data_IF_888970891605
#
_entry.id   IF_888970891605
#
_cell.length_a   1.000
_cell.length_b   1.000
_cell.length_c   1.000
_cell.angle_alpha   90.00
_cell.angle_beta   90.00
_cell.angle_gamma   90.00
#
_symmetry.space_group_name_H-M   'P 1'
#
loop_
_entity.id
_entity.type
_entity.pdbx_description
1 polymer ?
#
# COMPACT_ATOMS: atom_id res chain seq x y z
N UNK A 1 108.48 -11.50 13.67
CA UNK A 1 107.11 -11.50 12.74
C UNK A 1 106.05 -11.72 13.14
N UNK A 2 105.13 -10.98 12.89
CA UNK A 2 103.40 -11.26 13.32
C UNK A 2 102.75 -11.78 14.24
N UNK A 3 101.47 -11.58 14.86
CA UNK A 3 100.84 -10.11 14.68
C UNK A 3 99.96 -10.83 16.30
N UNK A 4 99.52 -9.47 16.77
CA UNK A 4 97.97 -9.77 18.11
C UNK A 4 97.05 -9.32 17.24
N UNK A 5 96.26 -10.73 18.33
CA UNK A 5 94.73 -10.36 17.90
C UNK A 5 93.91 -10.40 19.07
N UNK A 6 93.44 -9.51 20.21
CA UNK A 6 92.47 -8.93 20.81
C UNK A 6 91.80 -9.03 19.78
N UNK A 7 90.31 -10.38 20.56
CA UNK A 7 89.34 -10.12 19.83
C UNK A 7 88.12 -9.86 21.40
N UNK A 8 87.47 -8.82 20.89
CA UNK A 8 86.55 -8.05 21.90
C UNK A 8 84.59 -8.91 21.94
N UNK A 9 84.25 -8.65 23.16
CA UNK A 9 82.89 -9.04 22.87
C UNK A 9 82.36 -7.57 22.54
N UNK A 10 81.37 -8.01 21.04
CA UNK A 10 80.14 -6.76 21.39
C UNK A 10 79.00 -7.22 21.68
N UNK A 11 77.95 -7.28 22.41
CA UNK A 11 77.02 -7.32 22.78
C UNK A 11 76.17 -5.96 21.63
N UNK A 12 75.08 -6.91 20.94
CA UNK A 12 74.51 -6.16 19.91
C UNK A 12 73.10 -6.13 20.96
N UNK A 13 72.03 -5.00 21.06
CA UNK A 13 71.24 -4.82 21.61
C UNK A 13 70.61 -4.60 20.22
N UNK A 14 69.38 -5.96 19.99
CA UNK A 14 68.36 -6.26 18.90
C UNK A 14 67.07 -5.17 19.54
N UNK A 15 66.83 -3.74 18.62
CA UNK A 15 65.65 -2.91 18.87
C UNK A 15 64.54 -3.90 18.09
N UNK A 16 63.50 -4.61 18.75
CA UNK A 16 62.08 -4.87 18.07
C UNK A 16 61.35 -3.52 17.65
N UNK A 17 61.73 -3.14 16.08
CA UNK A 17 60.40 -2.00 15.71
C UNK A 17 59.74 -3.20 15.51
N UNK A 18 58.17 -2.96 16.03
CA UNK A 18 57.27 -3.49 15.95
C UNK A 18 56.40 -2.57 15.30
N UNK A 19 56.54 -3.41 13.84
CA UNK A 19 55.40 -2.99 12.54
C UNK A 19 54.45 -3.19 12.78
N UNK A 20 53.34 -1.97 13.21
CA UNK A 20 51.97 -1.99 12.79
C UNK A 20 51.46 -2.47 11.53
N UNK A 21 50.84 -4.00 12.21
CA UNK A 21 49.63 -4.51 10.46
C UNK A 21 49.06 -3.29 10.51
N UNK A 22 48.35 -3.23 9.21
CA UNK A 22 47.91 -2.13 8.74
C UNK A 22 46.44 -3.17 9.13
N UNK A 23 45.58 -2.52 10.26
CA UNK A 23 44.13 -2.96 10.49
C UNK A 23 43.73 -3.17 9.25
N UNK A 24 42.72 -4.66 8.65
CA UNK A 24 42.39 -5.13 7.95
C UNK A 24 40.99 -4.52 8.12
N UNK A 25 40.12 -3.18 7.55
CA UNK A 25 38.93 -2.63 7.58
C UNK A 25 38.02 -4.07 7.91
N UNK A 26 37.05 -4.25 8.49
CA UNK A 26 36.48 -5.42 8.69
C UNK A 26 35.10 -5.13 7.13
N UNK A 27 35.16 -6.14 6.14
CA UNK A 27 34.66 -6.28 5.13
C UNK A 27 33.12 -5.07 5.55
N UNK A 28 32.49 -4.22 4.82
CA UNK A 28 31.59 -3.35 5.13
C UNK A 28 30.59 -4.42 4.91
N UNK A 29 29.41 -4.49 5.64
CA UNK A 29 28.10 -5.47 5.70
C UNK A 29 27.32 -5.18 4.26
N UNK A 30 27.56 -6.31 3.68
CA UNK A 30 27.42 -6.25 2.01
C UNK A 30 25.80 -5.80 2.41
N UNK A 31 25.49 -4.90 1.57
CA UNK A 31 24.15 -4.25 1.66
C UNK A 31 22.95 -5.14 1.30
N UNK A 32 22.21 -5.46 1.89
CA UNK A 32 20.86 -6.70 1.85
C UNK A 32 20.53 -6.36 0.25
N UNK A 33 20.28 -7.80 -0.32
CA UNK A 33 19.92 -7.61 -1.55
C UNK A 33 18.62 -7.18 -2.01
N UNK A 34 18.61 -6.35 -3.18
CA UNK A 34 17.05 -5.29 -3.21
C UNK A 34 16.02 -6.33 -3.22
N UNK A 35 14.95 -6.19 -2.83
CA UNK A 35 13.86 -6.61 -3.19
C UNK A 35 13.05 -6.70 -4.67
N UNK A 36 12.63 -7.72 -4.71
CA UNK A 36 11.50 -7.73 -6.78
C UNK A 36 11.24 -6.56 -6.89
N UNK A 37 10.54 -5.64 -5.90
CA UNK A 37 9.79 -4.36 -6.09
C UNK A 37 11.39 -3.58 -6.27
N UNK A 38 11.88 -2.87 -5.68
CA UNK A 38 12.94 -1.84 -5.64
C UNK A 38 14.13 -2.87 -7.09
N UNK A 39 14.07 -3.41 -7.68
CA UNK A 39 14.93 -4.08 -8.56
C UNK A 39 14.06 -3.44 -9.65
N UNK A 40 12.61 -3.27 -9.78
CA UNK A 40 12.50 -2.22 -10.51
C UNK A 40 12.58 -0.85 -10.88
N UNK A 41 12.33 -0.28 -9.53
CA UNK A 41 13.05 0.80 -9.15
C UNK A 41 14.09 1.47 -10.62
N UNK A 42 15.17 1.20 -10.75
CA UNK A 42 16.08 1.15 -11.61
C UNK A 42 15.78 1.35 -13.43
N UNK A 43 14.72 0.78 -13.85
CA UNK A 43 13.95 0.13 -15.04
C UNK A 43 13.47 2.08 -15.19
N UNK A 44 13.50 2.22 -16.95
CA UNK A 44 13.15 3.18 -17.53
C UNK A 44 11.53 4.15 -16.94
N UNK A 45 10.42 2.99 -17.16
CA UNK A 45 9.63 3.66 -16.58
C UNK A 45 9.06 4.43 -15.57
N UNK A 46 9.65 3.83 -14.92
CA UNK A 46 9.83 4.27 -13.11
C UNK A 46 10.34 5.38 -12.81
N UNK A 47 11.40 5.75 -13.27
CA UNK A 47 12.44 7.11 -13.70
C UNK A 47 11.68 7.83 -14.71
N UNK A 48 11.21 7.59 -15.74
CA UNK A 48 10.70 8.66 -16.39
C UNK A 48 9.00 9.17 -15.45
N UNK A 49 8.56 7.92 -14.86
CA UNK A 49 7.43 8.42 -14.09
C UNK A 49 7.84 9.55 -12.41
N UNK A 50 8.79 9.23 -12.07
CA UNK A 50 9.65 9.98 -10.72
C UNK A 50 10.00 11.41 -11.30
N UNK A 51 10.30 11.02 -12.98
CA UNK A 51 11.19 12.74 -13.44
C UNK A 51 9.75 13.68 -14.04
N UNK A 52 8.90 13.23 -14.18
CA UNK A 52 7.64 13.33 -15.01
C UNK A 52 6.56 14.15 -13.99
N UNK A 53 6.47 13.40 -12.90
CA UNK A 53 5.79 14.03 -11.75
C UNK A 53 6.29 14.71 -10.93
N UNK A 54 7.68 15.12 -10.69
CA UNK A 54 7.76 15.90 -9.89
C UNK A 54 9.08 15.40 -8.76
N UNK A 55 8.47 13.98 -8.67
CA UNK A 55 8.91 13.32 -7.27
C UNK A 55 10.76 12.82 -7.50
N UNK A 56 11.29 12.70 -8.66
CA UNK A 56 12.90 12.20 -8.87
C UNK A 56 13.41 12.96 -7.39
N UNK A 57 13.18 13.96 -6.94
CA UNK A 57 13.91 14.27 -6.18
C UNK A 57 13.60 13.95 -4.26
N UNK A 58 12.42 13.47 -4.02
CA UNK A 58 11.83 12.67 -2.72
C UNK A 58 13.30 11.66 -2.34
N UNK A 59 13.57 10.25 -2.75
CA UNK A 59 14.48 9.74 -2.54
C UNK A 59 15.64 10.16 -2.06
N UNK A 60 16.55 11.08 -2.62
CA UNK A 60 17.99 11.66 -3.19
C UNK A 60 17.50 12.80 -1.51
N UNK A 61 16.53 13.30 -1.29
CA UNK A 61 16.42 14.37 -0.22
C UNK A 61 16.50 13.28 0.98
N UNK A 62 15.29 12.52 1.18
CA UNK A 62 15.87 11.86 2.03
C UNK A 62 17.04 10.81 2.39
N UNK A 63 17.21 10.46 1.63
CA UNK A 63 19.09 9.67 1.73
C UNK A 63 19.96 11.07 2.84
N UNK A 64 19.80 11.75 2.29
CA UNK A 64 20.87 13.24 3.04
C UNK A 64 20.45 13.20 4.19
N UNK A 65 19.20 13.10 4.21
CA UNK A 65 18.76 13.81 5.75
C UNK A 65 18.87 12.59 6.70
N UNK A 66 18.63 11.22 6.31
CA UNK A 66 19.03 9.78 6.82
C UNK A 66 20.20 9.55 7.29
N UNK A 67 21.17 10.03 6.16
CA UNK A 67 22.65 10.07 6.64
C UNK A 67 23.26 11.05 7.89
N UNK A 68 22.24 12.17 7.84
CA UNK A 68 22.65 13.60 8.68
C UNK A 68 22.27 13.13 10.14
N UNK A 69 21.84 11.42 10.37
CA UNK A 69 20.99 10.93 11.36
C UNK A 69 21.80 10.46 12.40
N UNK A 70 22.67 11.26 13.74
CA UNK A 70 23.55 10.89 14.28
C UNK A 70 22.96 9.75 14.95
N UNK A 71 21.72 9.67 15.22
CA UNK A 71 20.81 8.37 16.26
C UNK A 71 19.94 7.79 16.19
N UNK A 72 19.38 6.84 16.23
CA UNK A 72 18.18 5.50 15.88
C UNK A 72 16.82 6.78 16.40
N UNK A 73 16.97 7.52 17.27
CA UNK A 73 15.63 8.33 17.32
C UNK A 73 15.47 9.52 16.28
N UNK A 74 16.90 9.54 15.97
CA UNK A 74 16.60 11.06 14.89
C UNK A 74 16.44 10.55 13.77
N UNK A 75 16.82 9.27 13.45
CA UNK A 75 16.63 8.79 11.96
C UNK A 75 15.05 7.93 12.08
N UNK A 76 14.59 7.89 13.19
CA UNK A 76 12.52 7.48 13.14
C UNK A 76 11.96 9.12 12.87
N UNK A 77 12.36 9.91 13.64
CA UNK A 77 12.10 11.55 12.89
C UNK A 77 12.18 11.05 11.73
N UNK A 78 13.62 10.91 11.29
CA UNK A 78 13.61 11.32 9.55
C UNK A 78 12.60 10.68 9.00
N UNK A 79 12.49 9.44 9.21
CA UNK A 79 11.92 8.51 8.49
C UNK A 79 10.40 9.13 8.82
N UNK A 80 9.43 8.96 10.07
CA UNK A 80 8.33 9.78 10.29
C UNK A 80 7.38 10.92 9.11
N UNK A 81 8.87 12.10 9.50
CA UNK A 81 8.37 13.29 8.81
C UNK A 81 8.33 13.15 7.54
N UNK A 82 9.57 12.08 6.81
CA UNK A 82 9.45 12.36 5.18
C UNK A 82 8.47 11.46 4.95
N UNK A 83 8.27 10.50 5.28
CA UNK A 83 7.23 9.32 5.22
C UNK A 83 5.59 10.51 5.07
N UNK A 84 5.26 11.26 6.22
CA UNK A 84 3.91 12.26 5.93
C UNK A 84 4.23 13.23 5.05
N UNK A 85 5.61 13.92 4.67
CA UNK A 85 5.70 14.94 3.21
C UNK A 85 5.31 14.08 1.99
N UNK A 86 5.48 12.74 2.12
CA UNK A 86 5.15 12.03 1.10
C UNK A 86 4.11 12.05 0.46
N UNK A 87 3.26 11.32 1.50
CA UNK A 87 1.77 11.19 1.72
C UNK A 87 1.48 12.49 1.08
N UNK A 88 1.26 13.49 2.15
CA UNK A 88 0.26 14.71 1.98
C UNK A 88 0.94 15.35 0.58
N UNK A 89 1.95 15.65 0.03
CA UNK A 89 2.92 15.56 -1.48
C UNK A 89 1.76 15.07 -2.41
N UNK A 90 1.87 13.59 -2.56
CA UNK A 90 0.91 12.95 -3.08
C UNK A 90 -0.49 13.36 -3.24
N UNK A 91 -0.75 13.57 -2.41
CA UNK A 91 -2.52 13.97 -2.10
C UNK A 91 -2.98 15.62 -2.77
N UNK A 92 -1.81 16.17 -2.25
CA UNK A 92 -1.74 17.88 -2.70
C UNK A 92 -1.72 17.69 -4.55
N UNK A 93 -0.51 16.59 -4.57
CA UNK A 93 -0.55 16.68 -6.10
C UNK A 93 -1.93 16.22 -6.64
N UNK A 94 -2.56 15.38 -6.37
CA UNK A 94 -3.72 14.33 -7.21
C UNK A 94 -4.92 15.47 -6.76
N UNK A 95 -5.37 16.50 -6.27
CA UNK A 95 -6.23 17.47 -5.91
C UNK A 95 -5.78 18.98 -6.60
N UNK A 96 -4.14 19.06 -7.02
CA UNK A 96 -3.89 20.00 -8.05
C UNK A 96 -3.44 21.41 -6.67
N UNK A 97 -2.88 21.34 -5.92
CA UNK A 97 -2.88 22.10 -4.49
C UNK A 97 -1.21 22.48 -4.83
N UNK A 98 -0.44 21.43 -5.54
CA UNK A 98 0.77 21.86 -5.84
C UNK A 98 0.93 21.55 -7.43
N UNK A 99 2.23 22.12 -7.44
CA UNK A 99 2.25 21.90 -9.46
C UNK A 99 2.64 19.79 -9.82
N UNK A 100 2.16 19.58 -10.41
CA UNK A 100 2.31 18.53 -10.80
C UNK A 100 3.35 17.67 -11.64
N UNK A 101 4.02 18.60 -12.18
CA UNK A 101 4.94 18.15 -13.53
C UNK A 101 3.86 17.97 -14.77
N UNK A 102 4.56 17.14 -15.57
CA UNK A 102 4.03 17.01 -17.02
C UNK A 102 2.81 15.70 -17.04
N UNK A 103 2.96 14.68 -15.61
CA UNK A 103 2.16 13.79 -15.68
C UNK A 103 0.80 14.13 -15.21
N UNK A 104 -0.58 13.77 -15.22
CA UNK A 104 -2.21 13.79 -15.02
C UNK A 104 -1.78 13.49 -13.33
N UNK A 105 -2.19 14.78 -12.49
CA UNK A 105 -2.40 15.04 -11.33
C UNK A 105 -3.10 13.88 -10.45
N UNK A 106 -3.87 12.86 -10.80
CA UNK A 106 -4.31 11.71 -10.71
C UNK A 106 -3.88 10.48 -10.38
N UNK A 107 -2.32 10.50 -10.98
CA UNK A 107 -1.64 9.74 -11.19
C UNK A 107 -1.08 9.23 -9.65
N UNK A 108 -1.49 7.72 -9.67
CA UNK A 108 -0.77 7.29 -7.97
C UNK A 108 0.64 6.73 -7.81
N UNK A 109 1.20 6.24 -9.15
CA UNK A 109 2.57 5.56 -9.51
C UNK A 109 3.63 6.50 -9.01
N UNK A 110 3.61 7.90 -9.10
CA UNK A 110 4.73 8.42 -8.21
C UNK A 110 4.57 8.29 -7.00
N UNK A 111 3.77 8.17 -5.69
CA UNK A 111 3.70 7.83 -4.52
C UNK A 111 4.34 6.43 -4.27
N UNK A 112 3.86 5.75 -4.85
CA UNK A 112 4.46 4.05 -4.63
C UNK A 112 6.02 4.08 -5.33
N UNK A 113 6.74 4.84 -6.34
CA UNK A 113 8.04 4.85 -6.74
C UNK A 113 8.83 5.41 -6.01
N UNK A 114 8.29 6.92 -5.43
CA UNK A 114 9.46 7.81 -4.21
C UNK A 114 9.30 6.64 -3.12
N UNK A 115 8.38 6.23 -2.73
CA UNK A 115 8.28 5.73 -1.26
C UNK A 115 9.33 4.16 -1.45
N UNK A 116 9.90 3.53 -2.43
CA UNK A 116 10.38 2.35 -2.79
C UNK A 116 11.97 3.14 -3.06
N UNK A 117 11.98 4.26 -3.60
CA UNK A 117 13.33 4.58 -3.42
C UNK A 117 13.45 4.67 -1.90
N UNK A 118 12.93 5.40 -1.18
CA UNK A 118 13.52 5.79 0.25
C UNK A 118 13.31 4.57 1.35
N UNK A 119 12.44 3.45 0.60
CA UNK A 119 12.65 2.14 1.38
C UNK A 119 14.14 1.36 1.12
N UNK A 120 14.72 1.73 -0.22
CA UNK A 120 16.11 1.50 -0.75
C UNK A 120 17.04 2.05 0.28
N UNK A 121 16.78 3.46 0.38
CA UNK A 121 17.76 4.07 1.08
C UNK A 121 17.61 3.19 2.73
N UNK A 122 16.97 3.40 3.35
CA UNK A 122 17.15 2.72 4.63
C UNK A 122 17.43 1.07 4.99
N UNK A 123 17.18 0.33 3.44
CA UNK A 123 17.89 -0.88 3.35
C UNK A 123 19.37 -1.06 2.87
N UNK A 124 19.82 0.21 2.57
CA UNK A 124 21.28 0.40 2.49
C UNK A 124 21.99 1.03 3.19
N UNK A 125 21.31 1.67 3.78
CA UNK A 125 22.03 2.76 5.02
C UNK A 125 23.02 2.36 5.70
N UNK A 126 24.29 2.53 6.38
CA UNK A 126 25.40 2.47 6.77
C UNK A 126 25.44 3.26 7.84
N UNK A 127 24.33 3.59 8.62
CA UNK A 127 24.82 4.84 10.11
C UNK A 127 26.32 4.52 10.61
N UNK A 128 27.00 5.78 11.35
CA UNK A 128 27.88 6.04 12.05
C UNK A 128 27.72 5.26 13.57
N UNK A 129 26.18 5.00 13.92
CA UNK A 129 25.94 4.41 15.05
C UNK A 129 25.65 2.96 15.08
N UNK A 130 25.56 2.15 16.01
CA UNK A 130 25.17 0.67 15.96
C UNK A 130 23.26 0.61 15.44
N UNK A 131 22.93 0.10 14.59
CA UNK A 131 22.38 -0.32 14.11
C UNK A 131 21.45 -1.50 13.82
N UNK A 132 20.49 -2.13 14.68
CA UNK A 132 20.45 -3.57 14.31
C UNK A 132 19.28 -3.80 13.58
N UNK A 133 19.34 -5.43 13.01
CA UNK A 133 18.55 -5.82 12.16
C UNK A 133 17.17 -5.30 12.60
N UNK A 134 16.25 -5.38 13.83
CA UNK A 134 15.19 -4.94 14.32
C UNK A 134 15.21 -3.45 14.33
N UNK A 135 16.17 -2.97 14.71
CA UNK A 135 15.95 -1.75 14.41
C UNK A 135 15.76 -1.18 13.08
N UNK A 136 16.37 -1.29 12.16
CA UNK A 136 16.15 -1.28 11.12
C UNK A 136 14.46 -1.79 10.61
N UNK A 137 14.44 -2.61 10.61
CA UNK A 137 12.73 -2.92 10.31
C UNK A 137 11.91 -2.51 11.14
N UNK A 138 12.24 -1.62 12.32
CA UNK A 138 11.30 -0.79 12.44
C UNK A 138 11.15 0.72 11.78
N UNK A 139 12.36 1.28 11.46
CA UNK A 139 12.21 2.17 10.65
C UNK A 139 11.53 1.77 9.32
N UNK A 140 11.56 0.88 8.72
CA UNK A 140 11.16 0.57 7.20
C UNK A 140 9.40 0.46 7.84
N UNK A 141 9.05 -0.30 9.02
CA UNK A 141 7.42 -0.10 9.15
C UNK A 141 7.04 1.01 9.29
N UNK A 142 7.70 2.51 10.08
CA UNK A 142 7.87 3.73 10.11
C UNK A 142 7.41 4.05 9.07
N UNK A 143 8.18 4.02 7.92
CA UNK A 143 8.32 4.95 6.73
C UNK A 143 6.74 4.25 5.78
N UNK A 144 7.09 2.83 5.99
CA UNK A 144 4.92 2.25 4.97
C UNK A 144 4.24 2.77 5.84
N UNK A 145 3.67 2.93 7.56
CA UNK A 145 2.76 3.83 7.67
C UNK A 145 3.22 5.42 7.58
N UNK A 146 3.50 5.92 7.72
CA UNK A 146 3.89 7.41 7.36
C UNK A 146 3.59 7.80 5.94
N UNK A 147 3.93 6.77 5.01
CA UNK A 147 3.79 7.66 3.71
C UNK A 147 2.24 6.72 3.33
N UNK A 148 1.53 6.30 3.67
CA UNK A 148 0.85 5.36 3.25
C UNK A 148 -0.82 6.36 3.61
N UNK A 149 -1.14 7.51 4.43
CA UNK A 149 -1.69 7.91 5.22
C UNK A 149 -2.33 7.06 5.98
N UNK A 150 -1.95 6.01 6.82
CA UNK A 150 -2.44 5.31 7.84
C UNK A 150 -2.31 5.86 9.31
N UNK A 151 -1.16 7.38 9.36
CA UNK A 151 -1.08 8.15 10.78
C UNK A 151 -1.94 9.73 10.57
N UNK A 152 -2.34 10.00 9.05
CA UNK A 152 -2.65 11.34 8.42
C UNK A 152 -4.23 11.34 9.05
N UNK A 153 -5.03 10.14 9.07
CA UNK A 153 -6.32 10.57 9.14
C UNK A 153 -6.83 11.52 10.55
N UNK A 154 -7.34 12.67 9.84
CA UNK A 154 -8.08 13.53 10.99
C UNK A 154 -9.57 13.92 10.66
N UNK A 155 -10.31 14.09 11.76
CA UNK A 155 -12.06 14.43 11.04
C UNK A 155 -12.09 16.22 12.16
N UNK A 156 -12.75 16.84 11.31
CA UNK A 156 -13.13 17.66 11.80
C UNK A 156 -14.33 17.76 12.43
N UNK A 157 -14.17 18.71 13.61
CA UNK A 157 -16.03 19.00 13.70
C UNK A 157 -16.69 19.00 13.08
N UNK A 158 -18.05 18.61 13.75
CA UNK A 158 -19.73 18.54 12.90
C UNK A 158 -19.60 17.73 11.32
N UNK A 159 -18.94 17.07 11.19
CA UNK A 159 -19.05 16.69 10.06
C UNK A 159 -19.27 14.88 10.24
N UNK A 160 -19.62 14.12 9.04
CA UNK A 160 -19.60 13.29 8.79
C UNK A 160 -18.44 12.57 8.35
N UNK A 161 -17.90 11.70 9.05
CA UNK A 161 -16.64 10.89 8.88
C UNK A 161 -16.39 9.14 8.08
N UNK A 162 -15.69 9.62 7.08
CA UNK A 162 -16.01 8.95 6.15
C UNK A 162 -14.34 8.07 5.59
N UNK A 163 -14.15 6.78 5.98
CA UNK A 163 -12.86 5.85 6.08
C UNK A 163 -12.87 5.74 4.55
N UNK A 164 -11.63 5.76 3.53
CA UNK A 164 -12.21 4.63 2.40
C UNK A 164 -10.22 4.74 2.72
N UNK A 165 -9.87 2.80 1.65
CA UNK A 165 -8.95 2.50 1.40
C UNK A 165 -8.82 2.41 0.37
N UNK A 166 -7.17 1.92 -0.06
CA UNK A 166 -7.03 1.41 -1.65
C UNK A 166 -5.39 1.12 -1.60
N UNK A 167 -5.04 0.84 -2.91
CA UNK A 167 -4.16 -0.14 -2.84
C UNK A 167 -2.66 0.59 -3.75
N UNK A 168 -1.54 0.17 -3.32
CA UNK A 168 -0.10 0.48 -4.43
C UNK A 168 -0.81 -0.03 -5.92
N UNK A 169 0.01 0.07 -7.12
CA UNK A 169 0.28 -0.39 -8.19
C UNK A 169 0.82 -1.87 -7.93
N UNK A 170 -0.05 -2.60 -9.11
CA UNK A 170 0.76 -4.05 -8.92
C UNK A 170 0.48 -4.80 -10.82
N UNK A 171 0.62 -5.70 -10.63
CA UNK A 171 0.86 -6.69 -11.70
C UNK A 171 2.08 -6.52 -12.85
N UNK A 172 3.01 -5.25 -11.98
CA UNK A 172 4.19 -4.88 -12.78
C UNK A 172 5.02 -5.14 -13.32
N UNK A 173 4.89 -6.95 -13.46
CA UNK A 173 5.68 -7.44 -14.33
C UNK A 173 5.30 -7.73 -15.55
N UNK A 174 4.14 -7.36 -15.68
CA UNK A 174 2.96 -7.61 -17.08
C UNK A 174 3.35 -6.14 -17.68
N UNK A 175 3.19 -5.41 -17.13
CA UNK A 175 2.65 -4.02 -17.61
C UNK A 175 3.58 -2.95 -16.40
N UNK A 176 4.86 -2.38 -16.41
CA UNK A 176 5.70 -1.62 -15.52
C UNK A 176 4.54 -0.09 -15.35
N UNK A 177 4.17 0.12 -17.03
CA UNK A 177 3.53 1.09 -16.55
C UNK A 177 2.07 1.49 -16.06
N UNK A 178 1.48 0.39 -15.72
CA UNK A 178 0.32 0.38 -15.27
C UNK A 178 0.22 1.13 -13.43
N UNK A 179 -1.35 1.97 -13.18
CA UNK A 179 -1.22 2.42 -12.01
C UNK A 179 -2.45 1.76 -11.35
N UNK A 180 -2.95 2.22 -9.82
CA UNK A 180 -4.04 1.52 -9.61
C UNK A 180 -4.87 2.58 -9.53
N UNK A 181 -6.29 2.69 -9.91
CA UNK A 181 -7.34 3.07 -9.62
C UNK A 181 -7.93 3.61 -8.10
N UNK A 182 -7.79 2.56 -7.78
CA UNK A 182 -8.04 2.58 -5.96
C UNK A 182 -6.80 3.52 -5.53
N UNK A 183 -5.77 3.09 -5.70
CA UNK A 183 -5.14 4.06 -4.90
C UNK A 183 -4.90 5.77 -5.51
N UNK A 184 -5.33 5.85 -6.55
CA UNK A 184 -5.75 7.06 -7.36
C UNK A 184 -7.02 7.93 -6.86
N UNK A 185 -8.15 6.80 -6.40
CA UNK A 185 -9.25 7.35 -5.37
C UNK A 185 -8.33 7.72 -4.32
N UNK A 186 -8.24 7.07 -3.46
CA UNK A 186 -7.45 7.28 -1.81
C UNK A 186 -6.90 8.94 -1.88
N UNK A 187 -6.01 8.88 -3.31
CA UNK A 187 -5.33 10.01 -2.98
C UNK A 187 -6.20 11.56 -3.17
N UNK A 188 -6.89 11.64 -4.57
CA UNK A 188 -7.99 12.00 -4.65
C UNK A 188 -8.85 12.53 -4.11
N UNK A 189 -9.36 11.99 -3.30
CA UNK A 189 -10.50 12.03 -1.82
C UNK A 189 -9.84 12.33 -0.51
N UNK A 190 -8.67 12.11 -0.05
CA UNK A 190 -7.73 12.02 1.03
C UNK A 190 -8.20 13.66 1.39
N UNK A 191 -8.86 13.88 3.03
CA UNK A 191 -8.74 15.07 3.08
C UNK A 191 -10.07 15.67 2.27
N UNK A 192 -11.00 15.46 1.50
CA UNK A 192 -11.87 16.37 0.95
C UNK A 192 -13.55 16.06 1.72
N UNK A 193 -14.18 17.37 1.17
CA UNK A 193 -15.58 17.10 1.63
C UNK A 193 -16.74 17.27 1.09
N UNK A 194 -17.50 16.13 1.23
CA UNK A 194 -18.75 15.86 -0.10
C UNK A 194 -19.78 16.64 0.64
N UNK A 195 -20.57 17.34 0.17
CA UNK A 195 -21.94 17.31 0.58
C UNK A 195 -23.09 15.76 0.11
N UNK A 196 -23.51 15.45 1.15
CA UNK A 196 -24.79 14.41 0.99
C UNK A 196 -26.27 14.75 1.85
N UNK A 197 -26.93 14.15 1.35
CA UNK A 197 -28.10 14.48 1.78
C UNK A 197 -28.53 14.99 3.68
N UNK A 198 -27.57 14.67 4.46
CA UNK A 198 -27.22 14.48 5.46
C UNK A 198 -26.57 15.72 6.23
N UNK A 199 -25.98 16.11 5.38
CA UNK A 199 -24.81 17.96 5.53
C UNK A 199 -23.78 17.26 4.74
N UNK A 200 -22.36 17.95 5.66
CA UNK A 200 -21.25 17.63 4.61
C UNK A 200 -20.39 16.41 5.87
N UNK A 201 -19.85 15.44 4.46
CA UNK A 201 -18.98 14.54 5.12
C UNK A 201 -17.25 14.64 4.17
N UNK A 202 -16.37 14.29 5.55
CA UNK A 202 -15.00 14.33 5.52
C UNK A 202 -14.49 12.83 4.76
N UNK A 203 -13.98 13.05 4.01
CA UNK A 203 -13.43 11.05 3.70
C UNK A 203 -11.72 11.63 4.18
N UNK A 204 -11.58 10.87 4.51
CA UNK A 204 -10.34 10.04 4.95
C UNK A 204 -9.68 8.97 4.46
N UNK A 205 -8.36 8.95 3.97
CA UNK A 205 -7.98 7.50 2.84
C UNK A 205 -6.55 7.00 3.58
N UNK A 206 -6.13 6.09 3.40
CA UNK A 206 -5.09 5.30 3.30
C UNK A 206 -4.68 4.17 2.19
N UNK A 207 -3.55 3.99 2.18
CA UNK A 207 -3.55 2.48 1.14
C UNK A 207 -2.65 2.07 1.56
N UNK A 208 -2.38 0.73 0.46
CA UNK A 208 -2.03 -1.05 1.58
C UNK A 208 -1.20 -1.34 0.03
N UNK A 209 0.04 -1.75 0.32
CA UNK A 209 0.64 -2.30 -0.30
C UNK A 209 -0.11 -3.78 -1.11
N UNK A 210 0.37 -4.14 -2.22
CA UNK A 210 -0.19 -5.65 -2.54
C UNK A 210 0.96 -6.50 -2.25
N UNK A 211 0.74 -7.28 -1.14
CA UNK A 211 2.11 -7.69 -0.47
C UNK A 211 1.37 -8.79 1.13
N UNK A 212 1.50 -10.39 0.48
CA UNK A 212 1.13 -11.26 1.33
C UNK A 212 1.42 -11.34 2.78
N UNK A 213 2.70 -11.03 2.72
CA UNK A 213 3.64 -10.47 4.47
C UNK A 213 2.85 -9.42 4.96
N UNK A 214 2.96 -8.44 4.82
CA UNK A 214 2.21 -7.47 5.27
C UNK A 214 0.66 -7.20 5.80
N UNK A 215 0.10 -8.40 4.93
CA UNK A 215 -1.52 -8.74 5.89
C UNK A 215 -1.35 -9.35 6.77
N UNK A 216 -0.62 -11.05 6.53
CA UNK A 216 0.24 -11.63 7.68
C UNK A 216 0.41 -11.22 8.81
N UNK A 217 0.97 -10.32 8.60
CA UNK A 217 1.62 -9.39 9.82
C UNK A 217 0.37 -8.14 10.28
N UNK A 218 -0.23 -8.61 9.78
CA UNK A 218 -1.45 -7.55 10.53
C UNK A 218 -1.74 -6.02 10.22
N UNK A 219 -1.28 -5.75 8.87
CA UNK A 219 -1.28 -4.32 8.61
C UNK A 219 -2.15 -4.02 8.76
N UNK A 220 -3.39 -4.65 8.26
CA UNK A 220 -4.95 -3.79 8.17
C UNK A 220 -5.29 -3.73 9.06
N UNK A 221 -5.31 -4.17 10.18
CA UNK A 221 -5.91 -4.45 11.46
C UNK A 221 -5.45 -3.25 12.87
N UNK A 222 -3.86 -3.04 12.43
CA UNK A 222 -3.11 -2.36 12.70
C UNK A 222 -3.15 -1.04 12.42
N UNK A 223 -3.90 -0.92 11.04
CA UNK A 223 -4.23 0.58 10.24
C UNK A 223 -5.61 1.04 11.00
N UNK A 224 -6.45 0.06 10.78
CA UNK A 224 -8.18 0.33 10.60
C UNK A 224 -8.59 -0.04 12.19
N UNK A 225 -8.17 -0.26 12.69
CA UNK A 225 -8.82 -0.38 14.48
C UNK A 225 -8.53 1.14 14.84
N UNK A 226 -7.46 1.67 15.17
CA UNK A 226 -8.27 2.96 15.76
C UNK A 226 -9.02 3.95 15.48
N UNK A 227 -9.50 3.67 14.24
CA UNK A 227 -10.51 4.87 13.16
C UNK A 227 -12.04 3.97 13.22
N UNK A 228 -12.37 2.98 13.16
CA UNK A 228 -13.37 2.06 12.74
C UNK A 228 -14.56 2.39 14.02
N UNK A 229 -14.20 2.84 15.79
CA UNK A 229 -15.06 3.34 16.44
C UNK A 229 -15.61 4.79 16.54
N UNK A 230 -14.61 5.32 15.44
CA UNK A 230 -14.85 6.91 15.32
C UNK A 230 -15.36 7.47 14.01
N UNK A 231 -15.50 6.05 12.79
CA UNK A 231 -16.33 6.82 11.54
C UNK A 231 -17.75 6.40 11.69
N UNK A 232 -18.27 7.08 10.59
CA UNK A 232 -19.97 6.64 10.01
C UNK A 232 -20.04 6.15 8.57
N UNK A 233 -19.00 5.61 7.97
CA UNK A 233 -18.52 4.91 7.05
C UNK A 233 -17.44 4.29 6.90
N UNK A 234 -17.30 2.79 6.19
CA UNK A 234 -15.88 3.07 5.87
C UNK A 234 -16.28 2.02 4.61
N UNK A 235 -15.07 2.28 3.25
CA UNK A 235 -14.93 1.45 2.14
C UNK A 235 -13.55 1.10 1.84
N UNK A 236 -13.67 -0.14 1.57
CA UNK A 236 -12.54 -0.70 0.73
C UNK A 236 -12.40 -0.64 -0.23
N UNK A 237 -11.62 -0.20 -0.54
CA UNK A 237 -11.62 0.04 -2.22
C UNK A 237 -10.32 -0.43 -3.19
N UNK A 238 -11.16 -1.51 -4.41
CA UNK A 238 -9.85 -1.98 -4.79
C UNK A 238 -10.29 -2.16 -6.47
N UNK A 239 -8.86 -2.36 -7.48
CA UNK A 239 -9.29 -2.95 -8.71
C UNK A 239 -9.86 -3.66 -9.03
N UNK A 240 -10.76 -4.21 -9.71
CA UNK A 240 -11.58 -5.28 -10.47
C UNK A 240 -11.42 -5.39 -11.54
N UNK A 241 -12.38 -5.63 -12.46
CA UNK A 241 -12.58 -5.66 -13.79
C UNK A 241 -12.88 -4.69 -14.64
N UNK A 242 -13.06 -4.93 -15.91
CA UNK A 242 -13.42 -3.81 -17.16
C UNK A 242 -14.97 -3.22 -17.01
N UNK A 243 -14.80 -2.32 -17.31
CA UNK A 243 -16.15 -1.44 -17.88
C UNK A 243 -17.46 -1.27 -16.51
N UNK A 244 -17.21 -1.84 -15.24
CA UNK A 244 -17.92 -2.05 -13.84
C UNK A 244 -17.74 -1.97 -12.72
N UNK A 245 -18.33 -0.99 -11.83
CA UNK A 245 -18.22 -0.80 -10.16
C UNK A 245 -18.65 -2.64 -9.77
N UNK A 246 -18.22 -3.06 -8.53
CA UNK A 246 -18.62 -4.37 -7.85
C UNK A 246 -18.76 -3.77 -6.68
N UNK A 247 -20.33 -3.49 -5.92
CA UNK A 247 -20.36 -3.30 -4.60
C UNK A 247 -20.48 -4.99 -4.04
N UNK A 248 -19.19 -5.25 -3.55
CA UNK A 248 -18.92 -6.41 -2.78
C UNK A 248 -19.85 -7.29 -1.83
N UNK A 249 -20.55 -8.08 -2.00
CA UNK A 249 -21.96 -8.64 -1.24
C UNK A 249 -20.75 -9.38 0.31
N UNK A 250 -20.17 -10.47 -0.35
CA UNK A 250 -19.34 -11.31 0.76
C UNK A 250 -18.44 -11.83 0.48
N UNK A 251 -17.03 -11.98 1.52
CA UNK A 251 -15.83 -11.80 1.85
C UNK A 251 -15.01 -12.91 2.26
N UNK A 252 -14.62 -13.98 1.31
CA UNK A 252 -14.58 -15.08 1.87
C UNK A 252 -12.86 -15.53 2.55
N UNK A 253 -13.10 -16.18 3.63
CA UNK A 253 -11.81 -16.28 4.19
C UNK A 253 -10.55 -17.03 3.69
N UNK A 254 -10.21 -17.09 2.58
CA UNK A 254 -9.38 -17.91 1.53
C UNK A 254 -8.06 -16.94 0.69
N UNK A 255 -7.14 -17.15 0.69
CA UNK A 255 -5.83 -16.72 -0.41
C UNK A 255 -5.94 -17.64 -1.40
N UNK A 256 -5.77 -17.43 -3.09
CA UNK A 256 -6.05 -18.18 -4.27
C UNK A 256 -5.14 -18.61 -5.04
N UNK A 257 -3.76 -17.55 -4.25
CA UNK A 257 -2.06 -18.25 -4.35
C UNK A 257 -1.68 -16.86 -5.77
N UNK A 258 -2.04 -16.21 -6.44
CA UNK A 258 -1.67 -14.87 -6.92
C UNK A 258 -0.77 -14.68 -6.50
N UNK A 259 0.30 -14.53 -7.41
CA UNK A 259 2.00 -13.73 -6.93
C UNK A 259 1.55 -11.92 -6.85
N UNK A 260 2.19 -11.58 -5.46
CA UNK A 260 1.85 -10.13 -5.77
C UNK A 260 3.30 -9.59 -5.94
N UNK A 261 2.98 -8.54 -5.53
CA UNK A 261 4.40 -7.53 -5.95
C UNK A 261 5.83 -7.93 -5.22
N UNK A 262 6.43 -8.62 -4.54
CA UNK A 262 7.21 -9.42 -4.42
C UNK A 262 7.49 -10.62 -5.07
N UNK A 263 6.46 -11.27 -5.94
CA UNK A 263 6.51 -12.38 -6.58
C UNK A 263 6.19 -13.53 -5.83
N UNK A 264 6.11 -13.24 -4.17
CA UNK A 264 5.24 -14.47 -3.46
C UNK A 264 3.80 -14.93 -3.20
N UNK A 265 3.49 -16.11 -3.45
CA UNK A 265 2.47 -16.92 -3.49
C UNK A 265 2.08 -17.37 -1.83
N UNK A 266 0.81 -17.21 -1.89
CA UNK A 266 0.32 -17.62 -0.74
C UNK A 266 -1.69 -17.97 -1.13
N UNK A 267 -1.44 -19.22 -0.26
CA UNK A 267 -2.93 -20.59 -1.21
C UNK A 267 -3.31 -20.94 0.23
N UNK A 268 -4.57 -20.76 0.77
CA UNK A 268 -5.11 -21.56 2.12
C UNK A 268 -6.24 -20.71 2.99
N UNK A 269 -6.44 -20.95 4.40
CA UNK A 269 -7.31 -19.98 4.23
C UNK A 269 -6.54 -18.60 4.91
N UNK A 270 -6.81 -17.54 5.27
CA UNK A 270 -6.77 -16.00 5.40
C UNK A 270 -6.42 -16.13 6.57
N UNK A 271 -4.51 -15.81 6.93
CA UNK A 271 -4.38 -16.06 8.43
C UNK A 271 -4.83 -14.96 9.05
N UNK A 272 -5.65 -15.45 10.42
CA UNK A 272 -6.17 -14.26 11.45
C UNK A 272 -6.51 -14.52 12.97
N UNK A 273 -5.84 -14.18 14.07
CA UNK A 273 -6.19 -14.63 15.23
C UNK A 273 -7.79 -14.83 15.30
N UNK A 274 -8.10 -16.28 16.29
CA UNK A 274 -9.39 -16.34 16.82
C UNK A 274 -10.59 -16.71 16.09
N UNK A 275 -11.56 -16.64 16.41
CA UNK A 275 -12.63 -17.19 15.61
C UNK A 275 -12.56 -16.60 14.23
N UNK A 276 -12.78 -17.25 13.12
CA UNK A 276 -12.34 -17.37 11.97
C UNK A 276 -13.89 -17.73 11.19
N UNK A 277 -15.04 -17.05 10.98
CA UNK A 277 -16.05 -17.17 9.79
C UNK A 277 -15.28 -17.39 8.79
N UNK A 278 -16.23 -18.34 7.83
CA UNK A 278 -15.62 -18.83 6.26
C UNK A 278 -16.04 -17.40 5.64
N UNK A 279 -17.24 -16.73 5.92
CA UNK A 279 -17.45 -15.32 5.07
C UNK A 279 -17.94 -14.42 6.26
N UNK A 280 -17.82 -12.92 5.56
CA UNK A 280 -18.02 -12.19 6.17
C UNK A 280 -18.90 -11.08 4.51
N UNK A 281 -20.16 -10.30 5.61
CA UNK A 281 -20.64 -9.30 4.61
C UNK A 281 -20.85 -8.48 4.94
N UNK A 282 -21.24 -7.67 3.66
CA UNK A 282 -21.11 -5.86 3.83
C UNK A 282 -22.10 -5.37 4.90
N UNK A 283 -21.78 -4.47 5.35
CA UNK A 283 -23.66 -3.95 5.56
C UNK A 283 -23.40 -2.04 5.01
N UNK A 284 -22.49 -2.19 3.80
CA UNK A 284 -22.75 -1.08 3.00
C UNK A 284 -24.21 -1.18 2.22
N UNK A 285 -24.69 0.32 2.18
CA UNK A 285 -25.82 0.58 1.09
C UNK A 285 -26.16 0.33 -0.01
N UNK A 286 -25.86 -1.17 -0.89
CA UNK A 286 -25.52 -1.50 -1.71
C UNK A 286 -26.61 -1.39 -3.13
N UNK A 287 -28.32 -1.33 -2.07
CA UNK A 287 -28.56 -0.79 -3.21
C UNK A 287 -29.26 0.31 -3.41
N UNK A 288 -28.77 1.40 -2.60
CA UNK A 288 -28.50 3.01 -2.48
C UNK A 288 -27.48 3.28 -3.85
N UNK A 289 -26.17 2.55 -3.25
CA UNK A 289 -25.26 2.51 -4.58
C UNK A 289 -25.62 2.46 -5.72
N UNK A 290 -26.44 1.08 -5.95
CA UNK A 290 -26.96 0.54 -7.34
C UNK A 290 -27.72 2.04 -8.03
N UNK A 291 -28.82 1.96 -7.20
CA UNK A 291 -29.27 2.86 -7.84
C UNK A 291 -29.04 4.45 -7.56
N UNK A 292 -27.64 4.59 -7.73
CA UNK A 292 -27.75 6.23 -7.34
C UNK A 292 -27.77 6.57 -8.76
N UNK A 293 -27.64 5.78 -9.83
CA UNK A 293 -26.99 6.50 -11.39
C UNK A 293 -25.85 7.32 -11.51
N UNK A 294 -24.81 7.14 -10.86
CA UNK A 294 -23.83 7.47 -10.97
C UNK A 294 -22.75 7.61 -12.07
N UNK A 295 -22.36 8.18 -12.41
CA UNK A 295 -21.14 7.87 -13.41
C UNK A 295 -21.51 7.32 -14.94
N UNK A 296 -20.52 6.89 -15.60
CA UNK A 296 -20.56 6.64 -17.04
C UNK A 296 -20.61 4.72 -17.22
N UNK A 297 -19.84 4.12 -15.79
CA UNK A 297 -19.43 2.85 -15.62
C UNK A 297 -20.84 2.29 -14.85
N UNK A 298 -20.98 1.13 -15.57
CA UNK A 298 -22.22 0.20 -14.19
C UNK A 298 -21.92 -0.39 -12.99
N UNK A 299 -22.46 -0.08 -12.26
CA UNK A 299 -22.69 -0.75 -10.98
C UNK A 299 -23.39 -1.74 -10.42
N UNK A 300 -22.62 -2.54 -10.01
CA UNK A 300 -23.38 -4.17 -9.67
C UNK A 300 -23.22 -4.52 -8.16
N UNK A 301 -24.44 -5.03 -7.88
CA UNK A 301 -24.53 -5.50 -6.87
C UNK A 301 -24.12 -7.00 -6.78
N UNK A 302 -22.72 -7.44 -6.78
CA UNK A 302 -21.81 -8.49 -6.86
C UNK A 302 -22.17 -9.55 -5.56
N UNK A 303 -22.62 -10.58 -5.93
CA UNK A 303 -23.22 -11.94 -4.52
C UNK A 303 -22.33 -12.95 -5.46
N UNK A 304 -22.01 -13.09 -6.47
CA UNK A 304 -21.14 -14.19 -6.96
C UNK A 304 -19.67 -14.87 -5.71
N UNK A 305 -19.78 -16.02 -5.62
CA UNK A 305 -19.02 -16.66 -4.46
C UNK A 305 -18.37 -17.87 -4.84
N UNK A 306 -17.45 -18.14 -4.76
CA UNK A 306 -16.59 -19.45 -5.21
C UNK A 306 -16.42 -20.48 -3.60
N UNK A 307 -17.54 -21.46 -3.40
CA UNK A 307 -17.33 -22.14 -2.11
C UNK A 307 -16.92 -23.62 -2.27
N UNK A 308 -17.02 -24.32 -0.96
CA UNK A 308 -16.93 -25.83 -1.15
C UNK A 308 -17.85 -26.33 -0.45
N UNK A 309 -19.29 -26.57 -0.51
CA UNK A 309 -20.61 -26.90 0.29
C UNK A 309 -20.55 -27.71 1.50
N UNK A 310 -20.93 -27.55 2.09
CA UNK A 310 -21.15 -28.62 3.27
C UNK A 310 -21.21 -30.02 2.91
N UNK A 311 -20.33 -30.75 3.93
CA UNK A 311 -19.85 -31.85 3.24
C UNK A 311 -19.71 -32.20 1.70
N UNK A 312 -19.12 -31.40 1.24
CA UNK A 312 -18.72 -31.99 -0.42
C UNK A 312 -17.24 -31.52 -0.02
N UNK A 313 -16.86 -31.67 -1.38
CA UNK A 313 -14.91 -31.76 -1.68
C UNK A 313 -14.78 -30.93 -2.71
N UNK A 314 -16.27 -30.33 -3.51
CA UNK A 314 -15.72 -29.28 -4.70
C UNK A 314 -15.94 -28.58 -4.98
N UNK A 315 -14.89 -27.82 -5.45
CA UNK A 315 -15.34 -25.85 -5.52
C UNK A 315 -16.51 -26.19 -6.68
N UNK A 316 -17.70 -25.10 -6.03
CA UNK A 316 -18.78 -24.70 -6.42
C UNK A 316 -19.29 -23.27 -7.03
N UNK A 317 -19.30 -22.66 -7.97
CA UNK A 317 -20.11 -21.24 -8.28
C UNK A 317 -21.15 -21.14 -7.46
N UNK A 318 -21.64 -20.07 -6.71
CA UNK A 318 -22.98 -19.98 -6.54
C UNK A 318 -23.27 -17.59 -6.78
N UNK A 319 -24.47 -17.91 -7.31
CA UNK A 319 -24.35 -16.18 -7.74
C UNK A 319 -25.04 -15.74 -6.64
N UNK A 320 -25.95 -16.61 -6.13
CA UNK A 320 -26.61 -15.78 -5.02
C UNK A 320 -25.88 -15.36 -3.84
N UNK A 321 -24.62 -16.04 -3.35
CA UNK A 321 -24.05 -15.61 -2.12
C UNK A 321 -23.83 -17.36 -1.66
N UNK A 322 -23.14 -17.33 -0.82
CA UNK A 322 -22.75 -18.78 -0.07
C UNK A 322 -23.86 -19.78 0.53
N UNK A 323 -23.54 -20.83 0.46
CA UNK A 323 -24.76 -21.88 1.15
C UNK A 323 -24.06 -21.86 2.65
N UNK A 324 -25.12 -22.20 4.11
CA UNK A 324 -25.24 -22.28 5.25
C UNK A 324 -24.07 -23.64 5.95
N UNK A 325 -23.11 -23.44 6.36
CA UNK A 325 -21.62 -24.33 6.47
C UNK A 325 -20.43 -24.51 5.70
N UNK A 326 -20.58 -23.58 4.45
CA UNK A 326 -19.37 -24.04 3.61
C UNK A 326 -18.11 -23.28 3.65
N UNK A 327 -17.54 -23.92 3.18
CA UNK A 327 -15.99 -23.26 2.71
C UNK A 327 -15.55 -22.44 2.16
N UNK A 328 -15.05 -21.28 2.28
CA UNK A 328 -14.90 -20.16 1.14
C UNK A 328 -13.60 -20.31 0.57
N UNK A 329 -13.79 -20.42 -0.90
CA UNK A 329 -12.91 -20.50 -2.00
C UNK A 329 -12.58 -18.94 -2.90
N UNK A 330 -13.78 -18.01 -2.89
CA UNK A 330 -13.36 -17.26 -3.30
C UNK A 330 -14.60 -15.84 -2.97
N UNK A 331 -14.44 -15.06 -2.50
CA UNK A 331 -15.58 -14.04 -2.34
C UNK A 331 -15.85 -13.57 -3.84
N UNK A 332 -16.69 -12.60 -3.04
CA UNK A 332 -17.27 -12.05 -4.48
C UNK A 332 -16.60 -10.61 -5.39
N UNK A 333 -16.06 -10.46 -4.93
CA UNK A 333 -14.09 -9.82 -4.89
C UNK A 333 -12.98 -10.93 -5.47
N UNK A 334 -13.40 -11.85 -5.30
CA UNK A 334 -11.93 -13.00 -6.06
C UNK A 334 -11.42 -13.47 -4.56
N UNK A 335 -10.23 -13.97 -4.23
CA UNK A 335 -9.60 -14.89 -3.36
C UNK A 335 -7.87 -13.86 -3.63
N UNK A 336 -8.28 -12.78 -3.77
CA UNK A 336 -6.82 -12.15 -4.20
C UNK A 336 -6.56 -11.09 -3.05
N UNK A 337 -5.55 -10.45 -2.41
CA UNK A 337 -5.38 -9.04 -1.52
C UNK A 337 -6.52 -8.09 -1.29
N UNK A 338 -7.43 -8.09 -2.36
CA UNK A 338 -8.66 -7.23 -2.51
C UNK A 338 -9.99 -7.63 -1.48
N UNK A 339 -10.20 -9.29 -1.96
CA UNK A 339 -11.06 -10.04 -1.31
C UNK A 339 -10.43 -10.01 0.74
N UNK A 340 -9.04 -10.35 0.59
CA UNK A 340 -8.46 -10.32 2.25
C UNK A 340 -8.84 -8.71 2.41
N UNK A 341 -8.23 -7.92 2.49
CA UNK A 341 -8.66 -6.68 2.91
C UNK A 341 -9.91 -6.17 3.19
N UNK A 342 -11.12 -6.82 2.29
CA UNK A 342 -12.45 -6.68 2.46
C UNK A 342 -12.82 -7.91 3.78
N UNK A 343 -12.66 -8.73 3.56
CA UNK A 343 -12.47 -9.70 4.59
C UNK A 343 -12.25 -9.42 6.41
N UNK A 344 -10.74 -8.80 6.34
CA UNK A 344 -10.13 -8.32 7.80
C UNK A 344 -10.60 -7.12 8.12
N UNK A 345 -11.25 -6.06 7.08
CA UNK A 345 -11.69 -5.11 7.83
C UNK A 345 -12.99 -5.05 8.21
N UNK A 346 -14.01 -6.19 7.80
CA UNK A 346 -15.11 -6.56 7.81
C UNK A 346 -15.19 -7.45 9.23
N UNK A 347 -14.16 -8.59 9.63
CA UNK A 347 -13.91 -9.34 10.10
C UNK A 347 -14.21 -8.23 11.29
N UNK A 348 -12.87 -7.17 11.41
CA UNK A 348 -12.57 -6.61 12.46
C UNK A 348 -13.40 -5.50 12.73
N UNK A 349 -14.64 -5.02 12.27
CA UNK A 349 -15.94 -4.16 12.33
C UNK A 349 -16.33 -5.37 13.66
N UNK A 350 -16.64 -6.26 12.81
CA UNK A 350 -17.46 -7.44 13.96
C UNK A 350 -17.28 -7.58 14.80
N UNK A 351 -15.35 -8.08 15.33
CA UNK A 351 -14.56 -8.06 16.56
C UNK A 351 -14.86 -6.70 16.87
N UNK A 352 -14.83 -5.82 16.97
CA UNK A 352 -15.67 -4.78 17.56
C UNK A 352 -16.90 -4.13 18.04
N UNK A 353 -17.79 -5.52 17.93
CA UNK A 353 -19.53 -5.23 17.72
C UNK A 353 -19.47 -3.72 17.09
N UNK A 354 -18.92 -3.55 16.09
CA UNK A 354 -19.54 -2.16 15.16
C UNK A 354 -20.35 -3.02 13.90
N UNK A 355 -21.58 -3.77 14.38
CA UNK A 355 -22.54 -4.19 13.77
C UNK A 355 -23.22 -3.36 12.92
N UNK A 356 -23.67 -1.91 13.62
CA UNK A 356 -24.04 -1.15 13.20
C UNK A 356 -23.82 0.00 11.83
N UNK A 357 -22.00 -0.48 12.14
CA UNK A 357 -21.33 0.67 10.88
C UNK A 357 -21.02 0.56 9.58
N UNK A 358 -21.76 1.05 8.99
CA UNK A 358 -21.93 0.84 7.69
C UNK A 358 -20.77 1.08 6.72
N UNK A 359 -20.05 -0.75 6.04
CA UNK A 359 -18.87 -1.14 6.07
C UNK A 359 -18.60 -2.03 5.00
N UNK A 360 -17.69 -1.90 4.00
CA UNK A 360 -17.77 -3.23 3.01
C UNK A 360 -16.47 -2.54 1.94
N UNK A 361 -16.76 -3.20 0.85
CA UNK A 361 -15.54 -3.10 -0.48
C UNK A 361 -16.17 -3.01 -1.75
N UNK A 362 -15.59 -2.40 -2.27
CA UNK A 362 -16.11 -1.88 -3.98
C UNK A 362 -14.96 -1.69 -4.65
N UNK A 363 -15.48 -2.63 -5.64
CA UNK A 363 -13.93 -2.66 -7.12
C UNK A 363 -14.38 -1.76 -7.92
N UNK A 364 -13.46 -1.00 -8.73
CA UNK A 364 -13.12 0.08 -9.58
C UNK A 364 -13.51 -0.97 -10.57
N UNK A 365 -13.59 -0.31 -12.00
CA UNK A 365 -13.04 -0.37 -13.15
C UNK A 365 -11.75 -1.28 -13.58
N UNK A 366 -10.81 -1.29 -14.09
CA UNK A 366 -10.00 -1.24 -14.39
C UNK A 366 -9.71 -0.03 -15.20
N UNK A 367 -7.94 0.29 -14.75
CA UNK A 367 -7.45 1.25 -16.05
C UNK A 367 -7.03 0.52 -17.49
N UNK A 368 -7.28 1.54 -18.36
CA UNK A 368 -6.98 0.86 -19.79
C UNK A 368 -6.56 2.11 -20.56
N UNK A 369 -5.27 1.96 -21.57
CA UNK A 369 -4.58 2.71 -22.28
C UNK A 369 -5.74 3.11 -23.38
N UNK A 370 -5.46 3.76 -24.26
CA UNK A 370 -5.80 3.79 -25.97
C UNK A 370 -5.33 2.84 -26.41
N UNK A 371 -5.99 2.50 -27.58
CA UNK A 371 -5.78 1.75 -28.98
C UNK A 371 -4.32 1.40 -29.24
N UNK A 372 -4.28 2.91 -29.68
CA UNK A 372 -2.55 3.02 -29.85
C UNK A 372 -1.07 2.80 -28.45
N UNK A 373 -1.71 2.23 -27.81
CA UNK A 373 -0.43 2.38 -26.53
C UNK A 373 -0.92 1.28 -25.84
N UNK A 374 -1.27 -0.07 -25.95
CA UNK A 374 -1.99 -1.15 -25.44
C UNK A 374 -0.70 -2.00 -25.15
N UNK A 375 0.51 -2.10 -26.00
CA UNK A 375 1.45 -3.16 -25.61
C UNK A 375 2.76 -1.91 -25.06
N UNK A 376 2.96 -2.96 -23.71
CA UNK A 376 3.68 -2.52 -22.85
C UNK A 376 5.26 -2.47 -23.76
N UNK A 377 5.87 -2.93 -24.74
CA UNK A 377 7.31 -2.97 -25.04
C UNK A 377 7.61 -1.93 -26.02
N UNK A 378 6.19 -1.51 -26.54
CA UNK A 378 6.47 -0.37 -27.61
C UNK A 378 5.34 1.47 -26.91
N UNK A 379 4.73 0.73 -26.26
CA UNK A 379 4.11 2.13 -25.72
C UNK A 379 4.27 3.39 -25.17
N UNK A 380 3.80 4.21 -24.41
CA UNK A 380 3.87 5.24 -23.53
C UNK A 380 3.87 5.31 -22.76
N UNK A 381 4.34 5.82 -21.29
CA UNK A 381 4.05 5.55 -19.88
C UNK A 381 2.55 6.11 -19.72
N UNK A 382 2.26 6.77 -20.27
CA UNK A 382 0.40 7.60 -20.30
C UNK A 382 0.14 7.97 -21.31
N UNK A 383 -1.46 8.34 -21.90
CA UNK A 383 -1.77 8.31 -23.14
C UNK A 383 -3.36 9.57 -22.52
N UNK A 384 -4.38 10.53 -23.76
CA UNK A 384 -4.96 11.04 -23.03
C UNK A 384 -5.94 9.71 -22.91
N UNK A 385 -6.59 8.47 -22.97
CA UNK A 385 -7.64 7.74 -23.21
C UNK A 385 -7.34 7.17 -21.63
N UNK A 386 -6.28 6.90 -21.30
CA UNK A 386 -6.03 6.52 -19.69
C UNK A 386 -5.97 7.29 -18.78
N UNK A 387 -5.72 8.71 -19.37
CA UNK A 387 -5.91 9.75 -17.66
C UNK A 387 -7.85 10.03 -18.02
N UNK A 388 -8.11 9.84 -19.16
CA UNK A 388 -9.95 10.51 -18.98
C UNK A 388 -10.56 8.66 -18.22
N UNK A 389 -10.03 7.70 -18.56
CA UNK A 389 -10.53 6.74 -17.73
C UNK A 389 -10.63 6.59 -16.51
N UNK A 390 -8.76 7.13 -16.22
CA UNK A 390 -8.77 7.34 -14.25
C UNK A 390 -9.05 8.31 -13.66
N UNK A 391 -9.68 9.48 -14.11
CA UNK A 391 -10.82 10.71 -13.93
C UNK A 391 -12.23 10.02 -13.46
N UNK A 392 -12.75 9.28 -15.00
CA UNK A 392 -13.76 9.11 -14.74
C UNK A 392 -13.92 7.68 -13.64
N UNK A 393 -13.17 6.66 -13.33
CA UNK A 393 -13.44 5.86 -12.50
C UNK A 393 -13.37 6.77 -11.22
N UNK A 394 -12.37 7.36 -10.71
CA UNK A 394 -12.61 8.19 -9.65
C UNK A 394 -13.06 9.20 -9.74
N UNK A 395 -13.80 9.82 -10.23
CA UNK A 395 -15.38 10.99 -9.89
C UNK A 395 -16.32 9.95 -9.92
N UNK A 396 -16.49 8.52 -10.25
CA UNK A 396 -17.27 7.52 -9.99
C UNK A 396 -17.85 6.89 -8.58
N UNK A 397 -16.26 6.77 -8.63
CA UNK A 397 -15.69 6.21 -6.69
C UNK A 397 -16.96 7.51 -5.72
N UNK A 398 -16.42 8.78 -5.98
CA UNK A 398 -16.80 9.51 -5.03
C UNK A 398 -17.78 9.82 -4.75
N UNK A 399 -18.57 9.72 -5.89
CA UNK A 399 -20.22 9.50 -6.14
C UNK A 399 -20.84 8.46 -5.40
N UNK A 400 -20.14 7.46 -5.35
CA UNK A 400 -20.66 6.09 -5.23
C UNK A 400 -20.09 6.21 -3.49
N UNK A 401 -19.27 6.50 -2.87
CA UNK A 401 -19.27 6.87 -1.22
C UNK A 401 -19.94 7.96 -1.15
N UNK A 402 -20.16 8.81 -2.16
CA UNK A 402 -21.19 10.01 -1.57
C UNK A 402 -22.96 9.34 -1.55
N UNK A 403 -23.18 8.76 -2.36
CA UNK A 403 -24.55 7.70 -2.23
C UNK A 403 -24.62 7.08 -0.79
N UNK A 404 -23.72 6.50 -0.68
CA UNK A 404 -23.43 5.23 0.44
C UNK A 404 -23.53 6.24 1.59
N UNK A 405 -22.99 7.58 1.86
CA UNK A 405 -23.30 8.29 2.73
C UNK A 405 -24.57 8.75 2.96
N UNK A 406 -25.24 9.33 2.10
CA UNK A 406 -26.57 10.09 2.29
C UNK A 406 -27.97 8.85 2.31
N UNK A 407 -27.56 7.59 2.20
CA UNK A 407 -28.21 6.95 2.48
C UNK A 407 -28.15 6.44 3.84
N UNK A 408 -27.37 6.54 4.41
CA UNK A 408 -26.92 6.01 5.97
C UNK A 408 -26.94 6.99 7.00
N UNK A 409 -27.66 6.34 8.19
CA UNK A 409 -27.36 6.89 9.51
C UNK A 409 -26.11 7.76 9.89
N UNK A 410 -26.11 8.45 10.77
CA UNK A 410 -25.21 9.00 11.80
C UNK A 410 -24.88 8.03 12.90
N UNK A 411 -23.74 7.35 13.23
CA UNK A 411 -24.01 6.58 14.24
C UNK A 411 -24.34 7.63 15.28
N UNK A 412 -25.36 6.77 16.41
CA UNK A 412 -25.87 7.95 17.31
C UNK A 412 -24.59 7.71 18.25
N UNK A 413 -23.98 8.66 18.88
CA UNK A 413 -22.61 8.68 19.97
C UNK A 413 -22.90 7.97 21.29
#
# INVERSE_FOLDING_TARGET
MTAARMTAMLGATAALAALAAPAHAAPAASAAPPTVEEQRLDQAVPQEILRRSGFAGVAPSFTRALERAGSHRAAENVVARHGERLWRRAVDRAQGRVPAGDLDRADDRPLYWARLGMTRAIRRWNPSFVLSDKARARLLVRLERASRGQEDVAYPHRVRRILVTGFDPFTLDRDIRIGNPSGATALALDGTVVRTSRGPARIETMTFPVRWRDFTDGMVERALRPHLPRVDLFTTVSQGRPDRFDVERFNGAWRGGFPDNERASSTGLIPVRGAQPQWTVTTLPHRAMVGAGTGPFQVIDNTQVTEIPAGGTTEVVRPDGPTPGSAARAGAGGNYLSNEIAYRATLLRDRLGLTRLPGGHLHTPVLRFGDGNTDPGTGTVTDPQFERNRRAIVTQARDLITAAASATARSAR
#
